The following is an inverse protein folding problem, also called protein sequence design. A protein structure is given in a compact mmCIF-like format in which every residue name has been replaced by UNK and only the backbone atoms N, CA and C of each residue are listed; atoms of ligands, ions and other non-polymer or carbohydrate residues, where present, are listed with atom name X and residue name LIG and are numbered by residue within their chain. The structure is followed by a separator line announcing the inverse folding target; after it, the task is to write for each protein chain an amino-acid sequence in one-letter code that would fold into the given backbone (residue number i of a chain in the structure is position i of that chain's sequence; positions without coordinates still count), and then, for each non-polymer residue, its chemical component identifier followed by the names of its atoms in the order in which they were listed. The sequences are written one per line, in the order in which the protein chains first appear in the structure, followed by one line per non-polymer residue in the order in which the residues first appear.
data_IF_059090924058
#
_entry.id   IF_059090924058
#
_cell.length_a   1.000
_cell.length_b   1.000
_cell.length_c   1.000
_cell.angle_alpha   90.00
_cell.angle_beta   90.00
_cell.angle_gamma   90.00
#
_symmetry.space_group_name_H-M   'P 1'
#
loop_
_entity.id
_entity.type
_entity.pdbx_description
1 polymer ?
#
# COMPACT_ATOMS: atom_id res chain seq x y z
N UNK A 1 -5.45 -22.10 25.20
CA UNK A 1 -5.38 -21.39 24.55
C UNK A 1 -5.10 -21.25 23.70
N UNK A 2 -5.12 -21.04 23.85
CA UNK A 2 -5.06 -20.93 23.33
C UNK A 2 -4.72 -20.18 21.93
N UNK A 3 -4.94 -20.45 22.04
CA UNK A 3 -4.95 -19.62 21.36
C UNK A 3 -4.71 -18.76 20.16
N UNK A 4 -4.60 -18.66 19.97
CA UNK A 4 -4.30 -17.40 19.41
C UNK A 4 -4.05 -17.83 18.45
N UNK A 5 -3.45 -18.01 17.88
CA UNK A 5 -3.25 -17.98 16.82
C UNK A 5 -4.17 -17.52 15.42
N UNK A 6 -5.11 -17.85 15.86
CA UNK A 6 -5.98 -17.13 14.88
C UNK A 6 -5.89 -15.35 15.12
N UNK A 7 -4.95 -14.85 15.91
CA UNK A 7 -4.23 -13.57 15.53
C UNK A 7 -3.34 -13.43 15.11
N UNK A 8 -3.48 -14.33 13.84
CA UNK A 8 -2.10 -13.77 13.18
C UNK A 8 -2.66 -12.63 12.28
N UNK A 9 -1.60 -11.43 12.29
CA UNK A 9 -2.13 -10.03 12.11
C UNK A 9 -2.25 -10.53 10.53
N UNK A 10 -3.24 -9.20 10.23
CA UNK A 10 -4.20 -8.78 8.98
C UNK A 10 -3.47 -8.03 8.33
N UNK A 11 -1.83 -7.93 8.53
CA UNK A 11 -1.01 -7.44 7.62
C UNK A 11 0.18 -7.85 6.96
N UNK A 12 0.94 -7.12 6.65
CA UNK A 12 2.20 -6.90 5.64
C UNK A 12 3.08 -6.16 6.57
N UNK A 13 4.35 -5.73 5.87
CA UNK A 13 5.09 -5.07 6.01
C UNK A 13 5.86 -5.11 4.60
N UNK A 14 5.89 -3.89 4.00
CA UNK A 14 6.04 -3.23 2.56
C UNK A 14 6.61 -2.61 2.82
N UNK A 15 7.99 -1.54 1.37
CA UNK A 15 8.29 -0.83 1.67
C UNK A 15 7.37 0.31 0.80
N UNK A 16 7.39 1.34 1.37
CA UNK A 16 6.38 2.67 1.08
C UNK A 16 7.00 3.57 -0.63
N UNK A 17 6.41 4.07 -1.01
CA UNK A 17 6.87 4.81 -1.93
C UNK A 17 6.59 6.19 -2.12
N UNK A 18 5.36 6.28 -1.87
CA UNK A 18 5.15 7.89 -1.89
C UNK A 18 3.47 7.82 -1.80
N UNK A 19 3.26 8.88 -0.86
CA UNK A 19 2.08 9.54 -0.30
C UNK A 19 1.47 9.45 1.19
N UNK A 20 2.21 8.65 1.53
CA UNK A 20 2.11 8.81 3.38
C UNK A 20 2.66 9.82 4.30
N UNK A 21 1.97 11.11 4.80
CA UNK A 21 2.97 11.83 5.03
C UNK A 21 4.06 11.12 6.16
N UNK A 22 5.43 11.69 5.86
CA UNK A 22 6.26 11.98 7.51
C UNK A 22 6.80 10.04 7.09
N UNK A 23 6.28 9.41 6.08
CA UNK A 23 6.87 7.61 5.31
C UNK A 23 7.92 8.05 4.77
N UNK A 24 9.21 7.87 4.67
CA UNK A 24 10.37 8.07 3.47
C UNK A 24 10.41 6.81 2.34
N UNK A 25 10.66 7.37 1.40
CA UNK A 25 10.71 6.27 0.07
C UNK A 25 11.60 5.12 0.44
N UNK A 26 10.96 4.24 0.07
CA UNK A 26 11.76 2.72 0.05
C UNK A 26 12.10 2.11 0.94
N UNK A 27 11.03 2.91 2.39
CA UNK A 27 11.86 2.19 3.40
C UNK A 27 10.60 1.49 4.42
N UNK A 28 10.58 0.34 4.63
CA UNK A 28 9.41 -0.41 5.39
C UNK A 28 8.73 0.15 5.97
N UNK A 29 7.09 0.09 5.26
CA UNK A 29 5.89 0.53 6.68
C UNK A 29 5.22 -0.95 6.51
N UNK A 30 4.16 -0.75 7.81
CA UNK A 30 3.72 -1.53 8.45
C UNK A 30 1.91 -1.77 8.06
N UNK A 31 1.13 -2.68 7.27
CA UNK A 31 -0.21 -2.16 6.74
C UNK A 31 -0.91 -3.43 7.44
N UNK A 32 -1.61 -2.93 7.81
CA UNK A 32 -3.26 -3.58 8.12
C UNK A 32 -4.47 -3.33 8.19
N UNK A 33 -5.62 -4.29 8.17
CA UNK A 33 -6.59 -3.76 8.30
C UNK A 33 -7.29 -3.99 9.51
N UNK A 34 -7.86 -2.79 10.19
CA UNK A 34 -8.56 -3.00 11.63
C UNK A 34 -10.22 -2.23 11.48
N UNK A 35 -10.88 -3.09 11.63
CA UNK A 35 -12.36 -3.19 11.13
C UNK A 35 -12.44 -2.02 9.74
N UNK A 36 -12.84 -1.11 10.24
CA UNK A 36 -13.39 -0.40 8.90
C UNK A 36 -12.52 0.74 8.34
N UNK A 37 -10.66 0.29 8.88
CA UNK A 37 -9.48 1.62 8.75
C UNK A 37 -8.33 0.92 8.31
N UNK A 38 -7.59 1.38 7.00
CA UNK A 38 -6.40 0.80 6.82
C UNK A 38 -5.36 1.42 7.59
N UNK A 39 -4.70 0.75 8.22
CA UNK A 39 -3.48 1.38 9.38
C UNK A 39 -2.23 1.34 8.52
N UNK A 40 -1.53 2.24 8.28
CA UNK A 40 0.02 2.02 8.16
C UNK A 40 0.68 2.70 9.43
N UNK A 41 2.03 1.92 9.33
CA UNK A 41 2.90 2.84 10.53
C UNK A 41 4.00 2.57 9.94
N UNK A 42 4.95 3.38 11.09
CA UNK A 42 6.45 2.87 10.61
C UNK A 42 7.51 2.52 12.01
N UNK A 43 8.77 2.60 11.67
CA UNK A 43 9.64 2.11 13.37
C UNK A 43 9.82 3.41 13.52
N UNK A 44 9.58 4.71 12.94
CA UNK A 44 10.00 6.08 13.23
C UNK A 44 8.20 6.69 14.27
N UNK A 45 7.77 5.91 14.91
CA UNK A 45 5.87 6.27 15.83
C UNK A 45 5.45 7.28 14.65
N UNK A 46 5.51 7.36 13.30
CA UNK A 46 4.80 6.98 12.56
C UNK A 46 2.91 6.82 12.38
N UNK A 47 2.19 7.14 12.78
CA UNK A 47 0.56 5.91 11.91
C UNK A 47 -0.20 6.41 11.52
N UNK A 48 -0.99 6.40 10.36
CA UNK A 48 -1.54 7.28 9.65
C UNK A 48 -2.65 6.04 9.40
N UNK A 49 -4.01 6.34 9.31
CA UNK A 49 -5.45 5.65 9.96
C UNK A 49 -6.30 6.40 8.42
N UNK A 50 -6.39 5.37 7.41
CA UNK A 50 -7.54 5.41 6.10
C UNK A 50 -8.67 4.61 6.02
N UNK A 51 -9.60 5.77 6.23
CA UNK A 51 -10.66 4.81 6.27
C UNK A 51 -11.11 4.26 5.12
N UNK A 52 -11.18 2.69 5.02
CA UNK A 52 -11.89 2.44 3.72
C UNK A 52 -12.87 2.88 2.78
N UNK A 53 -13.70 3.30 3.74
CA UNK A 53 -14.89 3.68 3.13
C UNK A 53 -14.43 5.23 2.33
N UNK A 54 -13.06 5.58 1.78
CA UNK A 54 -12.50 6.47 1.37
C UNK A 54 -11.48 5.84 0.08
N UNK A 55 -11.68 5.01 -0.07
CA UNK A 55 -10.94 4.18 -0.88
C UNK A 55 -11.47 4.55 -2.02
N UNK A 56 -11.08 4.73 -3.24
CA UNK A 56 -11.87 4.74 -4.49
C UNK A 56 -11.61 3.39 -5.05
N UNK A 57 -10.53 2.91 -5.05
CA UNK A 57 -9.60 1.65 -6.01
C UNK A 57 -8.66 1.17 -4.97
N UNK A 58 -7.56 0.10 -5.53
CA UNK A 58 -6.55 -0.51 -5.56
C UNK A 58 -6.01 -1.14 -6.43
N UNK A 59 -5.05 -0.67 -7.33
CA UNK A 59 -4.41 -0.95 -7.77
C UNK A 59 -3.22 -2.27 -7.55
N UNK A 60 -3.64 -3.35 -7.88
CA UNK A 60 -2.43 -4.68 -7.48
C UNK A 60 -1.17 -4.80 -8.81
N UNK A 61 -0.23 -4.95 -8.34
CA UNK A 61 1.13 -5.51 -9.52
C UNK A 61 1.29 -4.71 -10.19
N UNK A 62 1.73 -3.71 -10.35
CA UNK A 62 1.67 -2.53 -11.20
C UNK A 62 3.06 -2.29 -11.50
N UNK A 63 3.68 -2.91 -12.93
CA UNK A 63 4.78 -3.23 -12.92
C UNK A 63 5.29 -1.84 -12.93
N UNK A 64 6.75 -1.63 -12.57
CA UNK A 64 7.58 -0.26 -12.85
C UNK A 64 7.31 0.57 -13.19
N UNK A 65 7.70 0.09 -14.69
CA UNK A 65 7.82 1.18 -16.39
C UNK A 65 5.55 1.97 -16.15
N UNK A 66 5.17 0.99 -15.73
CA UNK A 66 3.48 1.85 -16.16
C UNK A 66 3.02 2.38 -14.76
N UNK A 67 3.53 2.12 -14.04
CA UNK A 67 3.24 2.82 -12.73
C UNK A 67 4.12 4.27 -13.05
N UNK A 68 5.53 4.36 -13.62
CA UNK A 68 6.29 5.73 -13.28
C UNK A 68 5.74 6.56 -14.94
N UNK A 69 5.01 5.92 -15.70
CA UNK A 69 4.39 6.45 -16.69
C UNK A 69 3.09 6.87 -16.62
N UNK A 70 2.47 6.40 -15.43
CA UNK A 70 0.67 6.90 -15.12
C UNK A 70 1.28 7.95 -14.38
N UNK A 71 1.94 7.88 -12.99
CA UNK A 71 2.47 9.18 -11.92
C UNK A 71 3.16 9.82 -12.22
N UNK A 72 4.37 9.43 -12.85
CA UNK A 72 5.58 10.26 -13.05
C UNK A 72 5.88 10.64 -14.48
N UNK A 73 5.24 10.77 -15.37
CA UNK A 73 5.43 11.09 -17.01
C UNK A 73 6.63 10.23 -17.71
N UNK A 74 7.56 9.48 -16.64
CA UNK A 74 9.07 8.81 -17.20
C UNK A 74 8.61 7.10 -17.29
N UNK A 75 8.81 6.48 -18.11
CA UNK A 75 8.80 5.64 -18.48
C UNK A 75 9.97 5.07 -17.91
N UNK A 76 10.63 5.41 -17.44
CA UNK A 76 12.32 4.79 -17.57
C UNK A 76 12.11 4.02 -16.07
N UNK A 77 12.53 2.54 -15.99
CA UNK A 77 12.97 1.50 -15.29
C UNK A 77 14.31 1.47 -15.25
N UNK A 78 14.91 1.38 -14.07
CA UNK A 78 16.11 0.85 -13.49
C UNK A 78 16.40 0.07 -12.41
N UNK A 79 15.52 -1.00 -12.86
CA UNK A 79 15.29 -2.22 -11.88
C UNK A 79 16.25 -2.94 -12.31
N UNK A 80 17.22 -3.49 -11.77
CA UNK A 80 17.84 -4.64 -12.07
C UNK A 80 17.72 -5.79 -11.18
N UNK A 81 17.66 -7.00 -11.46
CA UNK A 81 17.33 -8.23 -10.96
C UNK A 81 15.85 -8.61 -10.95
N UNK A 82 14.93 -8.42 -9.68
CA UNK A 82 13.99 -8.82 -9.71
C UNK A 82 12.62 -7.55 -9.66
N UNK A 83 11.85 -7.70 -10.33
CA UNK A 83 11.33 -6.08 -10.80
C UNK A 83 9.87 -5.80 -9.82
N UNK A 84 10.10 -4.49 -9.63
CA UNK A 84 9.48 -3.88 -8.74
C UNK A 84 7.86 -3.91 -9.12
N UNK A 85 7.04 -4.27 -8.49
CA UNK A 85 5.69 -4.28 -8.34
C UNK A 85 4.95 -3.41 -7.24
N UNK A 86 4.01 -2.62 -8.14
CA UNK A 86 3.46 -1.33 -7.26
C UNK A 86 2.11 -1.68 -7.05
N UNK A 87 1.74 -1.21 -6.10
CA UNK A 87 0.48 -1.10 -5.52
C UNK A 87 -0.33 -0.04 -4.81
N UNK A 88 -1.42 0.24 -5.48
CA UNK A 88 -1.63 1.61 -5.54
C UNK A 88 -2.96 1.89 -5.02
N UNK A 89 -3.08 2.90 -3.85
CA UNK A 89 -4.19 3.07 -3.49
C UNK A 89 -4.87 4.36 -3.51
N UNK A 90 -6.00 4.16 -4.18
CA UNK A 90 -6.44 5.81 -4.65
C UNK A 90 -7.79 6.16 -4.07
N UNK A 91 -7.88 7.05 -3.61
CA UNK A 91 -8.59 7.46 -2.44
C UNK A 91 -9.07 8.82 -2.31
N UNK A 92 -10.31 9.30 -1.78
CA UNK A 92 -10.63 10.36 -1.59
C UNK A 92 -10.19 11.56 -0.22
N UNK A 93 -9.67 12.28 -0.30
CA UNK A 93 -8.47 12.60 0.95
C UNK A 93 -9.74 13.54 1.39
N UNK A 94 -9.46 14.53 3.25
CA UNK A 94 -10.66 15.17 3.71
C UNK A 94 -10.78 16.45 3.32
N UNK A 95 -9.65 16.63 1.96
CA UNK A 95 -10.30 18.16 1.56
C UNK A 95 -11.43 17.48 0.37
N UNK A 96 -11.68 16.69 0.21
CA UNK A 96 -12.63 15.74 -1.45
C UNK A 96 -11.63 15.88 -2.57
N UNK A 97 -10.20 16.26 -2.36
CA UNK A 97 -9.68 15.95 -3.91
C UNK A 97 -9.41 13.89 -3.57
N UNK A 98 -8.83 13.69 -4.95
CA UNK A 98 -8.17 12.52 -5.48
C UNK A 98 -6.91 12.16 -4.80
N UNK A 99 -6.21 11.37 -4.14
CA UNK A 99 -4.93 11.57 -3.95
C UNK A 99 -4.32 9.73 -3.96
N UNK A 100 -3.18 9.34 -4.03
CA UNK A 100 -2.97 8.38 -3.98
C UNK A 100 -1.84 7.75 -3.04
N UNK A 101 -1.80 6.57 -2.59
CA UNK A 101 -0.52 5.79 -1.99
C UNK A 101 -0.08 5.00 -2.54
N UNK A 102 1.58 4.97 -2.91
CA UNK A 102 2.28 3.79 -3.39
C UNK A 102 3.32 3.04 -2.89
N UNK A 103 3.33 2.01 -2.85
CA UNK A 103 4.08 1.14 -2.28
C UNK A 103 4.52 -0.11 -2.91
N UNK A 104 5.60 -0.55 -2.73
CA UNK A 104 6.04 -1.45 -4.18
C UNK A 104 6.74 -2.88 -3.72
N UNK A 105 7.12 -3.73 -4.08
CA UNK A 105 7.39 -5.34 -3.30
C UNK A 105 7.76 -6.10 -4.96
N UNK A 106 8.55 -6.95 -4.48
CA UNK A 106 8.46 -7.76 -5.71
C UNK A 106 7.61 -8.94 -5.85
N UNK A 107 7.66 -9.79 -6.19
CA UNK A 107 6.31 -10.57 -6.42
C UNK A 107 6.51 -11.02 -5.03
N UNK A 108 4.94 -11.13 -4.27
CA UNK A 108 4.89 -11.70 -2.99
C UNK A 108 3.85 -12.07 -3.04
N UNK A 109 2.74 -13.48 -2.75
CA UNK A 109 1.42 -14.03 -2.93
C UNK A 109 1.09 -13.32 -1.93
N UNK A 110 1.50 -12.96 -0.27
CA UNK A 110 1.11 -12.68 0.82
C UNK A 110 0.43 -11.16 0.79
N UNK A 111 1.34 -10.36 -0.10
CA UNK A 111 1.49 -8.97 -0.31
C UNK A 111 0.26 -8.67 -1.32
N UNK A 112 0.18 -9.36 -2.14
CA UNK A 112 -1.16 -9.28 -3.25
C UNK A 112 -2.75 -9.70 -2.52
N UNK A 113 -2.56 -11.28 -2.06
CA UNK A 113 -3.65 -11.35 -1.47
C UNK A 113 -3.88 -10.00 -0.10
N UNK A 114 -3.23 -10.10 0.56
CA UNK A 114 -3.15 -8.37 1.37
C UNK A 114 -4.32 -7.31 0.57
N UNK A 115 -3.24 -7.02 -0.40
CA UNK A 115 -3.79 -5.83 -0.97
C UNK A 115 -5.48 -6.25 -1.41
N UNK A 116 -5.43 -7.56 -2.19
CA UNK A 116 -7.01 -7.55 -2.92
C UNK A 116 -7.94 -7.92 -1.46
N UNK A 117 -7.62 -8.27 -0.56
CA UNK A 117 -8.41 -8.17 0.34
C UNK A 117 -9.27 -7.04 0.86
N UNK A 118 -8.27 -5.90 1.02
CA UNK A 118 -8.97 -4.61 1.27
C UNK A 118 -10.57 -4.67 0.20
N UNK A 119 -11.38 -4.04 1.33
CA UNK A 119 -12.83 -4.38 0.88
C UNK A 119 -13.03 -2.71 0.05
N UNK A 120 -12.92 -2.59 -0.46
CA UNK A 120 -13.20 -1.60 -1.57
C UNK A 120 -14.71 -1.43 -1.91
N UNK A 121 -15.31 -0.13 -1.47
CA UNK A 121 -17.26 -0.34 -1.98
C UNK A 121 -16.92 0.01 -3.93
N UNK A 122 -18.05 -0.81 -4.23
CA UNK A 122 -18.07 -0.50 -5.39
C UNK A 122 -19.11 0.86 -5.63
#
# INVERSE_FOLDING_TARGET
MFFSRKNKPDGIVIPHYEGLPGFRQDFPCNAKISGDVLVFSNNEGKTVNLPIAQIQSVDTMVRERNFMARYHGDAITTSKGAEKLYYVITYTSSSGATAYLAFWDVYSSKTNKFFESIPVAQ
#
